data_IF_340743263501
#
_entry.id   IF_340743263501
#
_cell.length_a   1.000
_cell.length_b   1.000
_cell.length_c   1.000
_cell.angle_alpha   90.00
_cell.angle_beta   90.00
_cell.angle_gamma   90.00
#
_symmetry.space_group_name_H-M   'P 1'
#
loop_
_entity.id
_entity.type
_entity.pdbx_description
1 polymer ?
#
# COMPACT_ATOMS: atom_id res chain seq x y z
N UNK A 1 -55.54 -41.62 -11.66
CA UNK A 1 -54.62 -40.49 -12.29
C UNK A 1 -53.40 -40.36 -11.23
N UNK A 2 -52.27 -40.61 -11.40
CA UNK A 2 -51.21 -40.73 -12.06
C UNK A 2 -50.96 -39.17 -11.19
N UNK A 3 -49.90 -39.06 -10.45
CA UNK A 3 -48.79 -39.33 -10.63
C UNK A 3 -47.47 -38.96 -9.23
N UNK A 4 -46.69 -40.15 -8.54
CA UNK A 4 -45.52 -40.16 -8.42
C UNK A 4 -44.95 -39.04 -7.31
N UNK A 5 -43.70 -39.04 -6.50
CA UNK A 5 -44.43 -37.55 -5.38
C UNK A 5 -42.96 -37.05 -5.52
N UNK A 6 -43.40 -35.77 -4.57
CA UNK A 6 -42.84 -34.88 -4.49
C UNK A 6 -41.13 -34.96 -3.79
N UNK A 7 -41.12 -36.76 -3.84
CA UNK A 7 -39.60 -37.35 -3.52
C UNK A 7 -38.61 -37.20 -4.74
N UNK A 8 -39.25 -36.62 -5.72
CA UNK A 8 -38.01 -36.27 -7.13
C UNK A 8 -37.32 -35.60 -7.45
N UNK A 9 -38.10 -33.89 -6.50
CA UNK A 9 -37.41 -32.71 -6.58
C UNK A 9 -36.85 -32.13 -5.69
N UNK A 10 -36.09 -32.82 -4.34
CA UNK A 10 -35.46 -32.93 -3.35
C UNK A 10 -33.71 -33.79 -3.35
N UNK A 11 -34.00 -34.45 -4.39
CA UNK A 11 -32.75 -35.35 -4.79
C UNK A 11 -31.85 -34.94 -5.69
N UNK A 12 -32.22 -33.34 -6.31
CA UNK A 12 -31.16 -32.60 -7.09
C UNK A 12 -30.45 -31.80 -6.18
N UNK A 13 -30.67 -31.68 -4.98
CA UNK A 13 -29.28 -31.29 -4.09
C UNK A 13 -28.34 -31.94 -3.70
N UNK A 14 -27.90 -33.03 -4.03
CA UNK A 14 -26.78 -33.50 -4.24
C UNK A 14 -26.12 -33.46 -5.23
N UNK A 15 -26.01 -32.76 -6.49
CA UNK A 15 -25.28 -32.87 -7.41
C UNK A 15 -24.99 -31.19 -8.48
N UNK A 16 -24.68 -30.63 -7.91
CA UNK A 16 -24.04 -29.23 -8.53
C UNK A 16 -22.68 -28.90 -7.71
N UNK A 17 -21.56 -29.67 -8.19
CA UNK A 17 -20.48 -29.27 -7.95
C UNK A 17 -19.88 -28.82 -6.93
N UNK A 18 -19.02 -30.35 -6.23
CA UNK A 18 -17.75 -31.17 -6.57
C UNK A 18 -17.10 -30.25 -7.56
N UNK A 19 -17.14 -28.76 -7.52
CA UNK A 19 -15.58 -27.75 -7.86
C UNK A 19 -15.01 -28.62 -6.62
N UNK A 20 -13.92 -29.59 -7.32
CA UNK A 20 -12.77 -29.69 -6.31
C UNK A 20 -12.40 -28.29 -5.56
N UNK A 21 -12.37 -27.86 -4.11
CA UNK A 21 -11.50 -26.98 -3.63
C UNK A 21 -9.76 -27.80 -4.09
N UNK A 22 -9.20 -27.23 -5.31
CA UNK A 22 -8.18 -26.98 -5.70
C UNK A 22 -7.95 -26.19 -4.67
N UNK A 23 -7.49 -26.87 -3.65
CA UNK A 23 -6.39 -26.09 -3.04
C UNK A 23 -5.20 -25.42 -3.89
N UNK A 24 -5.11 -24.42 -4.67
CA UNK A 24 -4.22 -23.95 -5.17
C UNK A 24 -3.34 -23.68 -3.88
N UNK A 25 -2.91 -24.86 -3.46
CA UNK A 25 -1.69 -24.95 -3.27
C UNK A 25 -0.83 -24.00 -3.53
N UNK A 26 -0.68 -22.69 -3.61
CA UNK A 26 0.23 -21.46 -4.08
C UNK A 26 1.92 -22.29 -4.07
N UNK A 27 2.10 -22.49 -5.54
CA UNK A 27 3.35 -23.14 -5.78
C UNK A 27 4.30 -21.97 -5.61
N UNK A 28 4.77 -20.95 -4.57
CA UNK A 28 5.33 -19.90 -4.10
C UNK A 28 6.25 -20.43 -5.21
N UNK A 29 7.10 -19.35 -5.91
CA UNK A 29 7.87 -19.81 -7.07
C UNK A 29 9.31 -19.95 -5.64
N UNK A 30 10.22 -21.28 -6.17
CA UNK A 30 11.47 -21.42 -5.29
C UNK A 30 12.27 -20.23 -5.79
N UNK A 31 12.19 -18.97 -4.84
CA UNK A 31 12.97 -18.22 -4.70
C UNK A 31 14.70 -18.40 -3.89
N UNK A 32 15.79 -18.26 -4.32
CA UNK A 32 16.71 -17.56 -3.55
C UNK A 32 16.48 -16.68 -2.98
N UNK A 33 16.90 -16.91 -1.46
CA UNK A 33 16.95 -15.92 -0.26
C UNK A 33 18.15 -15.67 -0.38
N UNK A 34 18.43 -14.24 -0.07
CA UNK A 34 19.28 -13.61 0.83
C UNK A 34 18.95 -13.79 2.20
N UNK A 35 19.96 -14.12 2.93
CA UNK A 35 19.74 -14.26 4.07
C UNK A 35 19.56 -13.02 5.13
N UNK A 36 18.75 -11.88 4.92
CA UNK A 36 18.64 -10.97 5.61
C UNK A 36 17.00 -10.40 5.51
N UNK A 37 16.59 -11.81 6.10
CA UNK A 37 15.56 -10.88 6.88
C UNK A 37 15.47 -9.59 7.61
N UNK A 38 14.54 -8.25 7.11
CA UNK A 38 14.86 -7.14 7.86
C UNK A 38 13.51 -6.75 8.07
N UNK A 39 12.43 -6.89 9.53
CA UNK A 39 11.48 -6.19 9.69
C UNK A 39 10.77 -7.58 9.19
N UNK A 40 10.37 -8.52 8.94
CA UNK A 40 9.72 -9.09 8.22
C UNK A 40 9.58 -8.85 6.82
N UNK A 41 10.05 -8.62 6.16
CA UNK A 41 10.35 -9.02 4.83
C UNK A 41 11.95 -9.58 4.40
N UNK A 42 11.96 -10.06 3.04
CA UNK A 42 13.17 -10.75 2.86
C UNK A 42 13.62 -10.03 1.10
N UNK A 43 14.52 -9.98 0.83
CA UNK A 43 14.75 -9.62 -0.73
C UNK A 43 14.66 -11.18 -1.44
N UNK A 44 14.12 -11.35 -2.54
CA UNK A 44 13.94 -12.84 -3.05
C UNK A 44 14.52 -12.43 -4.78
N UNK A 45 15.66 -13.62 -4.95
CA UNK A 45 15.44 -13.72 -6.80
C UNK A 45 14.94 -14.81 -7.21
N UNK A 46 14.88 -14.38 -8.52
CA UNK A 46 14.28 -14.89 -9.76
C UNK A 46 14.66 -14.87 -11.30
N UNK A 47 15.80 -16.25 -11.92
CA UNK A 47 16.20 -15.63 -12.81
C UNK A 47 17.13 -14.15 -12.92
N UNK A 48 17.64 -14.04 -11.65
CA UNK A 48 18.41 -13.06 -11.58
C UNK A 48 17.88 -11.67 -11.42
N UNK A 49 16.42 -11.67 -11.63
CA UNK A 49 15.59 -10.17 -11.57
C UNK A 49 15.61 -10.62 -9.68
N UNK A 50 15.07 -9.48 -9.13
CA UNK A 50 15.37 -9.23 -7.41
C UNK A 50 13.74 -8.38 -7.79
N UNK A 51 13.19 -8.84 -6.21
CA UNK A 51 11.99 -8.71 -5.43
C UNK A 51 12.08 -8.88 -4.40
N UNK A 52 10.57 -8.71 -3.44
CA UNK A 52 10.53 -8.39 -2.16
C UNK A 52 9.39 -9.60 -1.64
N UNK A 53 9.58 -10.42 -0.79
CA UNK A 53 8.12 -10.76 -0.11
C UNK A 53 8.19 -10.66 1.49
N UNK A 54 7.24 -11.06 1.91
CA UNK A 54 7.42 -11.24 3.38
C UNK A 54 7.94 -12.66 4.06
N UNK A 55 7.77 -12.75 5.28
CA UNK A 55 8.72 -14.53 5.87
C UNK A 55 7.86 -15.12 5.86
N UNK A 56 6.54 -15.37 4.97
CA UNK A 56 5.89 -16.60 4.92
C UNK A 56 5.71 -16.77 3.67
N UNK A 57 6.49 -15.88 2.79
CA UNK A 57 6.93 -16.64 1.23
C UNK A 57 5.93 -15.53 0.15
N UNK A 58 5.16 -14.88 0.54
CA UNK A 58 4.17 -14.26 0.31
C UNK A 58 4.84 -13.13 -0.36
N UNK A 59 4.83 -12.55 -1.89
CA UNK A 59 5.76 -11.81 -2.50
C UNK A 59 4.45 -10.30 -2.29
N UNK A 60 5.28 -9.35 -2.00
CA UNK A 60 5.31 -7.82 -1.94
C UNK A 60 5.53 -7.19 -3.31
N UNK A 61 6.78 -7.32 -3.56
CA UNK A 61 7.64 -7.22 -4.90
C UNK A 61 7.83 -8.04 -5.92
N UNK A 62 7.14 -8.07 -7.06
CA UNK A 62 7.45 -8.98 -8.07
C UNK A 62 8.95 -8.81 -8.30
N UNK A 63 9.94 -10.21 -8.96
CA UNK A 63 11.01 -10.46 -8.97
C UNK A 63 10.97 -9.38 -10.89
N UNK A 64 11.16 -8.46 -10.51
CA UNK A 64 11.50 -7.36 -12.01
C UNK A 64 12.26 -6.51 -11.90
N UNK A 65 13.16 -6.65 -10.60
CA UNK A 65 13.95 -5.35 -10.67
C UNK A 65 15.35 -5.78 -11.09
N UNK A 66 16.48 -4.72 -11.16
CA UNK A 66 17.80 -5.22 -11.33
C UNK A 66 18.43 -5.27 -10.03
N UNK A 67 18.24 -4.87 -8.70
CA UNK A 67 18.23 -5.14 -7.67
C UNK A 67 17.60 -4.34 -6.67
N UNK A 68 17.89 -4.57 -5.43
CA UNK A 68 17.21 -4.10 -4.36
C UNK A 68 17.72 -4.19 -2.68
N UNK A 69 17.97 -3.17 -2.31
CA UNK A 69 18.43 -2.49 -0.82
C UNK A 69 17.53 -2.34 0.12
N UNK A 70 17.80 -2.47 1.37
CA UNK A 70 17.10 -1.95 2.41
C UNK A 70 17.91 -0.28 2.57
N UNK A 71 17.21 0.47 2.89
CA UNK A 71 18.44 2.13 2.68
C UNK A 71 17.86 2.45 4.41
N UNK A 72 16.39 1.56 4.69
CA UNK A 72 16.30 1.89 6.59
C UNK A 72 15.46 0.45 6.81
N UNK A 73 15.17 0.34 7.81
CA UNK A 73 14.11 -0.67 8.25
C UNK A 73 12.68 -0.81 7.68
N UNK A 74 12.33 0.11 6.97
CA UNK A 74 10.91 0.14 6.54
C UNK A 74 10.97 0.47 5.07
N UNK A 75 12.34 0.72 4.61
CA UNK A 75 12.09 1.14 2.57
C UNK A 75 13.36 0.71 2.29
N UNK A 76 12.45 0.00 1.30
CA UNK A 76 13.68 -0.83 0.06
C UNK A 76 13.70 0.21 -1.16
N UNK A 77 14.96 0.28 -1.51
CA UNK A 77 15.39 1.26 -3.06
C UNK A 77 15.25 0.15 -4.05
N UNK A 78 14.57 -0.10 -5.08
CA UNK A 78 14.63 -1.19 -5.96
C UNK A 78 15.42 -0.51 -7.00
N UNK A 79 16.05 -1.27 -8.25
CA UNK A 79 16.86 -0.74 -9.31
C UNK A 79 16.20 -0.94 -10.23
N UNK A 80 15.80 -0.31 -11.51
CA UNK A 80 15.57 -0.40 -12.89
C UNK A 80 16.78 0.52 -14.00
N UNK A 81 17.61 -0.17 -14.23
CA UNK A 81 18.19 0.58 -14.97
C UNK A 81 19.29 1.45 -14.14
N UNK A 82 18.93 3.20 -14.62
CA UNK A 82 19.14 4.22 -13.82
C UNK A 82 18.04 4.89 -13.10
N UNK A 83 16.97 3.97 -12.75
CA UNK A 83 15.99 4.59 -12.17
C UNK A 83 16.12 3.93 -11.02
N UNK A 84 15.49 4.62 -9.76
CA UNK A 84 15.54 3.97 -7.96
C UNK A 84 14.37 4.30 -7.90
N UNK A 85 13.26 3.63 -7.53
CA UNK A 85 12.19 2.82 -6.62
C UNK A 85 12.35 3.09 -5.71
N UNK A 86 11.82 3.43 -4.72
CA UNK A 86 11.26 3.53 -3.01
C UNK A 86 10.38 2.92 -2.73
N UNK A 87 10.07 1.95 -2.03
CA UNK A 87 9.17 1.16 -1.58
C UNK A 87 9.08 1.08 -0.02
N UNK A 88 7.85 1.32 0.58
CA UNK A 88 7.44 0.41 2.37
C UNK A 88 7.49 -0.56 2.14
N UNK A 89 7.28 -1.14 3.20
CA UNK A 89 6.78 -2.71 3.27
C UNK A 89 6.30 -3.48 2.71
N UNK A 90 5.09 -2.66 2.66
CA UNK A 90 3.78 -2.93 1.58
C UNK A 90 4.00 -3.44 0.43
N UNK A 91 5.28 -3.08 0.17
CA UNK A 91 5.37 -2.68 -1.50
C UNK A 91 4.67 -1.62 -1.82
N UNK A 92 4.37 -0.68 -1.34
CA UNK A 92 3.94 0.75 -1.77
C UNK A 92 4.92 1.42 -2.30
N UNK A 93 4.39 1.81 -3.17
CA UNK A 93 5.83 2.97 -4.43
C UNK A 93 5.53 4.38 -3.23
N UNK A 94 6.98 4.41 -2.74
CA UNK A 94 7.08 5.98 -1.83
C UNK A 94 7.73 7.35 -3.02
N UNK A 95 8.20 6.85 -4.29
CA UNK A 95 8.44 7.94 -5.35
C UNK A 95 9.99 6.99 -6.10
N UNK A 96 10.35 7.74 -6.76
CA UNK A 96 11.44 7.28 -7.84
C UNK A 96 12.20 8.64 -7.80
N UNK A 97 13.39 8.35 -8.11
CA UNK A 97 14.62 9.06 -8.36
C UNK A 97 14.83 8.40 -10.00
N UNK A 98 15.60 9.25 -10.96
CA UNK A 98 16.64 8.79 -11.86
C UNK A 98 18.53 9.04 -11.13
N UNK A 99 19.01 7.96 -11.27
CA UNK A 99 20.25 8.13 -11.11
C UNK A 99 21.54 8.52 -11.98
N UNK A 100 22.37 8.86 -12.14
CA UNK A 100 23.74 9.13 -13.21
C UNK A 100 24.71 7.41 -12.55
N UNK A 101 24.87 7.15 -13.72
CA UNK A 101 25.90 5.88 -13.34
C UNK A 101 26.64 5.90 -12.27
N UNK A 102 26.86 4.74 -11.65
CA UNK A 102 27.79 4.86 -10.25
C UNK A 102 27.22 5.86 -9.35
N UNK A 103 25.91 5.56 -9.15
CA UNK A 103 25.41 6.34 -7.45
C UNK A 103 25.41 5.69 -6.36
N UNK A 104 26.18 6.69 -5.77
CA UNK A 104 26.82 6.19 -4.38
C UNK A 104 25.24 5.66 -2.92
N UNK A 105 25.68 5.21 -1.95
CA UNK A 105 24.75 5.15 -0.99
C UNK A 105 24.26 6.17 -0.21
N UNK A 106 25.14 7.14 -0.45
CA UNK A 106 24.46 8.22 -0.22
C UNK A 106 23.84 9.59 -1.00
N UNK A 107 23.87 9.40 -2.50
CA UNK A 107 23.36 10.04 -3.43
C UNK A 107 21.83 9.44 -3.23
N UNK A 108 21.69 8.03 -3.47
CA UNK A 108 20.52 7.38 -2.80
C UNK A 108 19.65 7.83 -1.23
N UNK A 109 20.12 8.39 -0.19
CA UNK A 109 19.58 8.60 0.67
C UNK A 109 19.71 9.94 1.04
N UNK A 110 20.72 10.55 -0.01
CA UNK A 110 19.60 12.39 -0.19
C UNK A 110 18.21 12.64 -1.06
N UNK A 111 18.40 11.59 -1.87
CA UNK A 111 16.93 11.14 -2.87
C UNK A 111 16.39 10.77 -3.00
N UNK A 112 16.31 9.79 -1.60
CA UNK A 112 14.73 9.90 -0.39
C UNK A 112 14.86 10.41 0.19
N UNK A 113 15.41 11.09 1.21
CA UNK A 113 15.18 12.29 1.92
C UNK A 113 14.62 14.06 1.27
N UNK A 114 14.58 13.90 0.06
CA UNK A 114 13.62 14.90 -0.84
C UNK A 114 12.61 14.24 -1.12
N UNK A 115 12.14 13.17 -1.44
CA UNK A 115 10.93 12.65 -2.02
C UNK A 115 10.18 12.33 -0.72
N UNK A 116 10.59 12.27 0.95
CA UNK A 116 10.23 12.27 1.98
C UNK A 116 9.70 13.51 2.29
N UNK A 117 10.96 14.76 2.14
CA UNK A 117 10.28 16.20 2.42
C UNK A 117 9.10 16.57 1.74
N UNK A 118 9.11 16.15 0.90
CA UNK A 118 8.02 16.37 -0.43
C UNK A 118 6.29 15.52 0.09
N UNK A 119 6.57 14.56 0.74
CA UNK A 119 5.36 13.92 1.41
C UNK A 119 4.70 14.68 2.59
N UNK A 120 5.59 14.86 3.20
CA UNK A 120 5.57 15.71 4.53
C UNK A 120 4.99 16.76 4.56
N UNK A 121 5.96 17.96 3.48
CA UNK A 121 4.44 18.70 2.97
C UNK A 121 3.35 19.28 2.16
N UNK A 122 3.06 17.80 1.28
CA UNK A 122 1.92 17.51 0.98
C UNK A 122 0.75 17.11 2.24
N UNK A 123 1.65 16.53 3.26
CA UNK A 123 0.86 15.85 3.74
C UNK A 123 0.34 16.90 4.94
N UNK A 124 0.92 17.99 5.44
CA UNK A 124 1.16 19.11 6.25
C UNK A 124 -0.01 20.37 5.52
N UNK A 125 -0.21 20.17 4.38
CA UNK A 125 -1.40 20.64 3.48
C UNK A 125 -2.22 20.15 3.66
N UNK A 126 -2.37 18.82 3.37
CA UNK A 126 -4.11 18.44 3.98
C UNK A 126 -4.06 18.72 4.97
N UNK A 127 -3.53 18.30 6.17
CA UNK A 127 -4.35 18.47 7.48
C UNK A 127 -4.59 20.50 7.63
N UNK A 128 -4.01 20.84 7.17
CA UNK A 128 -4.01 22.37 7.03
C UNK A 128 -5.66 22.61 6.60
N UNK A 129 -6.05 22.06 5.36
CA UNK A 129 -7.38 22.05 4.67
C UNK A 129 -8.05 21.35 5.64
N UNK A 130 -7.55 20.07 6.05
CA UNK A 130 -8.63 19.69 7.26
C UNK A 130 -9.09 20.54 8.12
N UNK A 131 -8.25 21.74 9.20
CA UNK A 131 -8.41 22.55 9.94
C UNK A 131 -9.60 23.47 9.49
N UNK A 132 -9.02 23.85 8.50
CA UNK A 132 -9.85 24.97 7.64
C UNK A 132 -10.98 24.60 7.21
N UNK A 133 -11.34 23.18 6.91
CA UNK A 133 -12.86 22.75 6.80
C UNK A 133 -13.41 22.60 8.13
N UNK A 134 -12.93 22.17 9.33
CA UNK A 134 -13.08 22.36 10.71
C UNK A 134 -13.95 23.37 11.34
N UNK A 135 -13.19 24.94 10.75
CA UNK A 135 -13.50 26.15 11.26
C UNK A 135 -14.69 26.37 10.28
N UNK A 136 -14.45 26.14 8.86
CA UNK A 136 -15.73 26.65 8.52
C UNK A 136 -17.04 25.94 8.51
N UNK A 137 -17.54 24.93 9.08
CA UNK A 137 -18.12 23.95 9.65
C UNK A 137 -18.76 24.88 10.93
N UNK A 138 -18.08 25.30 11.57
CA UNK A 138 -17.91 25.59 13.44
C UNK A 138 -18.85 27.54 12.86
N UNK A 139 -18.70 28.28 11.22
CA UNK A 139 -19.30 29.59 11.22
C UNK A 139 -20.57 29.47 11.05
N UNK A 140 -21.03 30.24 11.08
CA UNK A 140 -23.06 31.08 10.61
C UNK A 140 -22.80 30.97 9.27
N UNK A 141 -21.79 31.11 8.58
CA UNK A 141 -21.85 30.66 7.16
C UNK A 141 -21.41 29.38 6.30
N UNK A 142 -21.59 28.38 7.08
CA UNK A 142 -21.55 26.95 6.73
C UNK A 142 -22.89 26.43 5.86
N UNK A 143 -22.09 26.27 4.61
CA UNK A 143 -23.07 25.57 3.73
C UNK A 143 -22.98 24.01 3.69
N UNK A 144 -23.87 23.08 3.94
CA UNK A 144 -23.74 21.62 3.11
C UNK A 144 -22.82 21.56 1.55
N UNK A 145 -23.43 22.46 0.78
CA UNK A 145 -22.69 22.35 -0.35
C UNK A 145 -20.97 22.57 -0.69
N UNK A 146 -20.58 23.93 0.07
CA UNK A 146 -19.32 24.33 0.13
C UNK A 146 -18.40 23.30 1.21
N UNK A 147 -18.95 22.71 2.39
CA UNK A 147 -18.68 21.50 2.92
C UNK A 147 -18.02 20.35 2.23
N UNK A 148 -18.67 20.10 1.51
CA UNK A 148 -18.71 18.70 0.59
C UNK A 148 -17.67 19.00 -0.59
N UNK A 149 -17.61 20.12 -1.00
CA UNK A 149 -16.19 20.75 -1.93
C UNK A 149 -15.59 20.48 -1.29
N UNK A 150 -14.66 21.26 -0.25
CA UNK A 150 -14.19 20.88 0.62
C UNK A 150 -13.34 19.91 1.23
N UNK A 151 -14.47 18.70 1.34
CA UNK A 151 -14.25 17.49 1.36
C UNK A 151 -13.63 16.36 0.88
N UNK A 152 -14.56 16.78 -0.43
CA UNK A 152 -13.99 16.06 -1.82
C UNK A 152 -12.69 16.40 -2.14
N UNK A 153 -12.43 18.09 -2.10
CA UNK A 153 -10.98 18.32 -2.21
C UNK A 153 -9.86 17.27 -1.38
N UNK A 154 -10.02 17.00 -0.05
CA UNK A 154 -9.20 16.85 1.05
C UNK A 154 -9.18 14.40 0.69
N UNK A 155 -10.14 14.88 0.33
CA UNK A 155 -10.38 13.61 -0.30
C UNK A 155 -9.77 12.65 -1.59
N UNK A 156 -9.57 13.62 -2.51
CA UNK A 156 -8.51 13.63 -3.85
C UNK A 156 -7.41 14.13 -3.46
N UNK A 157 -7.10 14.66 -2.55
CA UNK A 157 -6.02 14.79 -1.74
C UNK A 157 -5.20 13.65 -1.29
N UNK A 158 -5.73 13.14 -0.74
CA UNK A 158 -5.49 11.87 0.11
C UNK A 158 -5.05 10.80 -0.56
N UNK A 159 -5.94 10.58 -1.78
CA UNK A 159 -6.01 9.85 -2.94
C UNK A 159 -4.47 10.06 -3.87
N UNK A 160 -3.98 11.26 -3.23
CA UNK A 160 -2.88 11.47 -4.08
C UNK A 160 -1.70 10.52 -4.05
N UNK A 161 -1.48 11.19 -2.35
CA UNK A 161 -0.74 10.90 -1.29
C UNK A 161 -0.62 9.02 -1.08
N UNK A 162 -1.51 8.90 -1.04
CA UNK A 162 -1.34 7.28 -0.80
C UNK A 162 -0.41 6.97 0.52
N UNK A 163 -1.13 5.60 0.52
CA UNK A 163 -0.08 4.94 2.10
C UNK A 163 -0.90 5.14 3.34
N UNK A 164 -0.29 3.95 4.28
CA UNK A 164 -0.76 4.45 5.79
C UNK A 164 0.08 5.79 6.13
N UNK A 165 -0.57 6.48 6.78
CA UNK A 165 -0.66 7.34 7.34
C UNK A 165 0.35 7.21 8.27
N UNK A 166 1.53 7.88 8.64
CA UNK A 166 2.51 7.19 9.27
C UNK A 166 2.08 7.32 10.74
N UNK A 167 2.53 6.38 11.78
CA UNK A 167 2.08 6.31 13.32
C UNK A 167 1.86 7.87 14.05
N UNK A 168 2.77 8.59 14.22
CA UNK A 168 2.25 9.83 14.13
C UNK A 168 1.23 11.13 13.59
N UNK A 169 1.00 10.50 12.12
CA UNK A 169 0.27 11.44 11.32
C UNK A 169 -1.25 10.80 11.99
N UNK A 170 -0.86 9.21 11.89
CA UNK A 170 -2.45 9.02 11.91
C UNK A 170 -2.77 8.99 13.74
N UNK A 171 -1.97 9.14 14.47
CA UNK A 171 -2.19 9.36 15.89
C UNK A 171 -2.75 10.65 16.48
N UNK A 172 -2.02 11.56 15.46
CA UNK A 172 -3.05 13.26 15.29
C UNK A 172 -3.94 13.36 14.34
N UNK A 173 -4.55 12.70 13.79
CA UNK A 173 -5.04 12.62 13.26
C UNK A 173 -6.76 11.68 13.71
N UNK A 174 -6.49 10.78 14.49
CA UNK A 174 -6.94 10.16 15.13
C UNK A 174 -7.52 10.80 16.61
N UNK A 175 -6.18 11.53 17.13
CA UNK A 175 -7.08 12.58 18.44
C UNK A 175 -7.67 13.53 17.94
N UNK A 176 -7.13 13.72 16.88
CA UNK A 176 -8.41 15.33 16.15
C UNK A 176 -9.80 14.77 15.59
N UNK A 177 -9.84 13.66 14.86
CA UNK A 177 -10.98 13.07 14.55
C UNK A 177 -11.91 12.81 15.60
N UNK A 178 -10.97 11.98 16.80
CA UNK A 178 -11.80 10.99 17.97
C UNK A 178 -12.34 12.58 19.00
N UNK A 179 -11.98 13.37 19.16
CA UNK A 179 -12.41 14.58 19.74
C UNK A 179 -14.09 15.16 19.09
N UNK A 180 -14.34 14.12 17.58
CA UNK A 180 -15.71 15.03 17.64
C UNK A 180 -16.53 13.61 17.34
N UNK A 181 -16.05 12.37 17.91
CA UNK A 181 -17.18 11.41 18.11
C UNK A 181 -17.96 11.83 19.19
N UNK A 182 -17.69 12.55 20.66
CA UNK A 182 -18.60 12.52 21.63
C UNK A 182 -18.76 13.80 21.52
#
# INVERSE_FOLDING_TARGET
>A
MHREPVIFLLLTLMAMSCASRTEVKAVLPTYDTETNCLNGTMIVSLDGRYGLADTSGREILAPVYDDIYYISDDIAAAFTGQTVGFFDRSGKRLGETVTEGGATFEDILDAYSKIEKARREQWDSILANYEELRRYCQSDSASAGTAKLMADGIRTALQKVGGPMEKDQKLRFEAECSAYRR
#
